data_IF_702444727317
#
_entry.id   IF_702444727317
#
_cell.length_a   1.000
_cell.length_b   1.000
_cell.length_c   1.000
_cell.angle_alpha   90.00
_cell.angle_beta   90.00
_cell.angle_gamma   90.00
#
_symmetry.space_group_name_H-M   'P 1'
#
loop_
_entity.id
_entity.type
_entity.pdbx_description
1 polymer ?
#
# COMPACT_ATOMS: atom_id res chain seq x y z
N UNK A 1 -20.13 11.14 -95.48
CA UNK A 1 -21.14 10.25 -94.61
C UNK A 1 -20.12 8.46 -94.34
N UNK A 2 -20.40 7.91 -93.75
CA UNK A 2 -19.78 6.83 -92.71
C UNK A 2 -18.93 6.94 -91.75
N UNK A 3 -18.76 7.33 -90.41
CA UNK A 3 -18.74 6.48 -89.22
C UNK A 3 -18.72 4.98 -88.68
N UNK A 4 -17.95 5.03 -87.87
CA UNK A 4 -17.32 3.64 -87.23
C UNK A 4 -16.21 4.01 -86.48
N UNK A 5 -16.78 4.17 -85.11
CA UNK A 5 -17.22 3.51 -83.35
C UNK A 5 -15.99 3.22 -83.01
N UNK A 6 -16.62 3.24 -81.65
CA UNK A 6 -15.23 2.96 -80.81
C UNK A 6 -14.69 1.42 -80.39
N UNK A 7 -14.12 1.18 -79.58
CA UNK A 7 -14.19 0.30 -78.39
C UNK A 7 -12.74 0.87 -77.36
N UNK A 8 -13.27 0.65 -76.06
CA UNK A 8 -11.70 0.83 -74.64
C UNK A 8 -12.19 -0.63 -74.75
N UNK A 9 -10.70 -0.42 -73.84
CA UNK A 9 -10.56 -2.07 -72.83
C UNK A 9 -9.91 -1.24 -71.91
N UNK A 10 -10.14 -1.02 -70.87
CA UNK A 10 -9.64 -0.81 -69.21
C UNK A 10 -9.36 -2.36 -69.07
N UNK A 11 -7.87 -2.55 -68.14
CA UNK A 11 -8.20 -4.08 -67.16
C UNK A 11 -6.98 -2.76 -66.35
N UNK A 12 -7.98 -3.34 -65.24
CA UNK A 12 -7.73 -2.82 -63.52
C UNK A 12 -6.81 -3.87 -63.05
N UNK A 13 -5.51 -3.10 -62.43
CA UNK A 13 -4.79 -3.81 -61.53
C UNK A 13 -5.03 -4.38 -59.67
N UNK A 14 -5.17 -5.11 -59.48
CA UNK A 14 -5.60 -5.55 -58.14
C UNK A 14 -4.42 -5.53 -57.27
N UNK A 15 -3.87 -4.08 -56.49
CA UNK A 15 -3.22 -4.42 -55.34
C UNK A 15 -3.90 -4.88 -54.33
N UNK A 16 -3.06 -5.92 -53.95
CA UNK A 16 -3.39 -6.58 -52.74
C UNK A 16 -2.57 -6.07 -51.49
N UNK A 17 -3.43 -5.64 -51.03
CA UNK A 17 -2.70 -4.84 -49.70
C UNK A 17 -2.53 -6.22 -48.36
N UNK A 18 -1.55 -6.05 -48.49
CA UNK A 18 -1.57 -7.29 -46.82
C UNK A 18 -1.00 -6.44 -45.75
N UNK A 19 -2.53 -5.78 -45.40
CA UNK A 19 -2.40 -5.09 -44.03
C UNK A 19 -2.10 -6.47 -42.56
N UNK A 20 -0.81 -6.28 -42.55
CA UNK A 20 -0.26 -6.68 -41.41
C UNK A 20 -0.18 -5.78 -39.76
N UNK A 21 -1.88 -6.27 -39.53
CA UNK A 21 -2.48 -5.78 -38.30
C UNK A 21 -1.54 -5.74 -37.09
N UNK A 22 0.09 -5.64 -37.28
CA UNK A 22 0.64 -5.55 -35.56
C UNK A 22 -0.40 -5.47 -34.69
N UNK A 23 -1.16 -6.13 -33.74
CA UNK A 23 -1.71 -6.04 -32.68
C UNK A 23 -0.73 -5.38 -31.86
N UNK A 24 -0.68 -4.39 -31.01
CA UNK A 24 0.29 -3.96 -30.26
C UNK A 24 0.10 -5.05 -29.14
N UNK A 25 1.25 -6.26 -28.45
CA UNK A 25 1.97 -6.34 -27.17
C UNK A 25 1.03 -5.55 -26.45
N UNK A 26 0.03 -5.98 -25.56
CA UNK A 26 0.34 -5.04 -24.36
C UNK A 26 1.27 -5.45 -23.41
N UNK A 27 2.07 -4.39 -23.10
CA UNK A 27 3.15 -5.09 -22.62
C UNK A 27 2.26 -5.48 -20.92
N UNK A 28 2.48 -6.96 -20.93
CA UNK A 28 2.34 -6.64 -19.29
C UNK A 28 3.09 -5.43 -18.39
N UNK A 29 2.78 -4.73 -18.03
CA UNK A 29 3.29 -3.39 -16.87
C UNK A 29 4.13 -4.60 -15.45
N UNK A 30 5.01 -4.27 -15.82
CA UNK A 30 5.84 -5.58 -14.74
C UNK A 30 5.64 -4.63 -12.94
N UNK A 31 4.98 -4.86 -12.35
CA UNK A 31 4.80 -4.17 -11.13
C UNK A 31 5.50 -4.74 -9.85
N UNK A 32 6.47 -4.18 -9.28
CA UNK A 32 7.19 -4.11 -8.42
C UNK A 32 6.84 -5.29 -7.04
N UNK A 33 7.43 -5.90 -6.61
CA UNK A 33 6.99 -6.55 -5.64
C UNK A 33 7.10 -6.32 -4.40
N UNK A 34 8.91 -5.58 -4.13
CA UNK A 34 8.58 -4.39 -2.48
C UNK A 34 7.86 -2.89 -3.17
N UNK A 35 7.17 -2.86 -1.73
CA UNK A 35 6.66 -1.46 -1.51
C UNK A 35 7.82 0.02 -1.64
N UNK A 36 6.67 0.95 -2.81
CA UNK A 36 7.70 2.07 -2.72
C UNK A 36 8.63 2.56 -1.05
N UNK A 37 7.57 2.39 0.08
CA UNK A 37 8.28 2.58 1.57
C UNK A 37 9.13 1.63 1.90
N UNK A 38 9.34 -0.06 1.39
CA UNK A 38 10.24 -0.61 1.71
C UNK A 38 11.09 -0.81 1.55
N UNK A 39 11.30 -0.13 -0.17
CA UNK A 39 12.72 0.43 -0.79
C UNK A 39 12.95 1.78 -0.02
N UNK A 40 12.59 2.50 -0.08
CA UNK A 40 12.54 3.85 1.19
C UNK A 40 13.46 3.33 2.67
N UNK A 41 13.20 2.45 3.28
CA UNK A 41 13.46 1.69 4.24
C UNK A 41 14.93 1.12 4.23
N UNK A 42 15.01 0.20 2.88
CA UNK A 42 16.06 -0.53 3.13
C UNK A 42 17.55 0.75 2.54
N UNK A 43 17.16 1.60 1.67
CA UNK A 43 17.82 3.08 1.32
C UNK A 43 18.44 3.71 2.38
N UNK A 44 17.74 3.67 3.74
CA UNK A 44 18.08 4.48 4.75
C UNK A 44 18.81 3.70 5.41
N UNK A 45 18.58 2.67 5.73
CA UNK A 45 18.97 1.64 6.53
C UNK A 45 20.40 1.98 5.79
N UNK A 46 20.78 1.36 4.47
CA UNK A 46 21.89 1.26 4.21
C UNK A 46 22.97 2.39 4.27
N UNK A 47 22.23 3.42 4.35
CA UNK A 47 23.06 4.97 4.14
C UNK A 47 23.19 5.29 5.35
N UNK A 48 22.57 4.46 6.55
CA UNK A 48 23.25 4.51 8.13
C UNK A 48 23.92 4.03 8.58
N UNK A 49 23.97 2.71 7.70
CA UNK A 49 25.24 2.01 7.93
C UNK A 49 26.90 2.63 7.02
N UNK A 50 26.31 3.59 6.17
CA UNK A 50 27.70 3.91 5.40
C UNK A 50 28.42 5.51 6.16
N UNK A 51 26.82 6.01 7.08
CA UNK A 51 27.37 7.31 7.53
C UNK A 51 27.55 7.48 8.37
N UNK A 52 27.17 6.34 9.47
CA UNK A 52 26.48 6.00 11.38
C UNK A 52 25.84 7.61 11.55
N UNK A 53 24.92 8.52 10.50
CA UNK A 53 24.19 9.63 10.83
C UNK A 53 22.78 8.92 10.98
N UNK A 54 21.96 9.54 11.92
CA UNK A 54 20.44 9.76 11.75
C UNK A 54 19.97 9.87 10.91
N UNK A 55 20.53 11.47 10.11
CA UNK A 55 19.93 12.41 9.58
C UNK A 55 19.77 12.39 7.87
N UNK A 56 18.57 11.84 7.29
CA UNK A 56 18.62 11.87 5.66
C UNK A 56 17.46 12.50 5.46
N UNK A 57 17.93 12.79 3.71
CA UNK A 57 16.83 12.81 3.33
C UNK A 57 16.30 12.37 1.46
N UNK A 58 15.21 11.67 1.39
CA UNK A 58 15.06 10.98 0.30
C UNK A 58 14.76 12.15 -1.25
N UNK A 59 14.99 12.05 -2.61
CA UNK A 59 14.81 13.23 -3.27
C UNK A 59 13.90 12.87 -4.04
N UNK A 60 14.38 11.86 -4.53
CA UNK A 60 13.60 11.01 -6.02
C UNK A 60 14.01 9.80 -5.69
N UNK A 61 12.40 8.61 -6.20
CA UNK A 61 12.84 7.45 -6.14
C UNK A 61 12.06 7.07 -7.63
N UNK A 62 12.38 5.74 -8.51
CA UNK A 62 12.21 5.56 -9.37
C UNK A 62 12.18 3.66 -9.24
N UNK A 63 11.15 2.98 -10.15
CA UNK A 63 11.26 1.51 -10.38
C UNK A 63 11.84 1.18 -11.47
N UNK A 64 12.71 0.67 -12.03
CA UNK A 64 12.98 0.69 -13.54
C UNK A 64 12.79 -1.39 -13.92
N UNK A 65 11.52 -1.25 -14.53
CA UNK A 65 11.18 -2.35 -15.12
C UNK A 65 11.68 -3.36 -15.79
N UNK A 66 12.60 -3.10 -16.79
CA UNK A 66 13.66 -3.73 -17.33
C UNK A 66 14.51 -4.59 -16.70
N UNK A 67 15.09 -3.61 -15.33
CA UNK A 67 16.06 -4.64 -14.67
C UNK A 67 15.14 -5.27 -13.11
N UNK A 68 14.32 -4.74 -12.86
CA UNK A 68 13.12 -5.22 -12.14
C UNK A 68 14.00 -4.53 -10.30
N UNK A 69 14.58 -3.10 -10.86
CA UNK A 69 15.56 -2.72 -9.65
C UNK A 69 15.05 -0.66 -9.49
N UNK A 70 14.85 -1.21 -8.24
CA UNK A 70 14.25 0.17 -7.26
C UNK A 70 15.93 1.37 -7.38
N UNK A 71 15.69 2.60 -7.60
CA UNK A 71 16.56 3.36 -7.50
C UNK A 71 15.87 4.62 -6.50
N UNK A 72 17.10 4.94 -5.27
CA UNK A 72 16.56 6.10 -4.40
C UNK A 72 17.96 6.67 -4.42
N UNK A 73 17.25 8.04 -4.83
CA UNK A 73 18.12 9.28 -4.01
C UNK A 73 18.16 9.81 -2.97
N UNK A 74 19.47 9.58 -1.83
CA UNK A 74 19.46 9.60 -0.52
C UNK A 74 21.00 10.67 -0.49
N UNK A 75 20.16 11.94 0.70
CA UNK A 75 20.99 12.48 1.23
C UNK A 75 21.19 12.42 2.36
N UNK A 76 22.54 12.30 2.86
CA UNK A 76 22.64 12.05 4.12
C UNK A 76 24.16 12.77 4.96
N UNK A 77 23.51 13.72 5.73
CA UNK A 77 24.62 14.15 6.58
C UNK A 77 25.52 13.02 7.27
N UNK A 78 26.51 13.27 7.18
CA UNK A 78 28.19 12.84 7.52
C UNK A 78 28.85 13.09 8.94
N UNK A 79 29.53 12.57 9.74
CA UNK A 79 29.95 12.36 10.97
C UNK A 79 31.26 13.79 11.20
N UNK A 80 31.48 14.54 9.54
CA UNK A 80 31.98 15.75 9.61
C UNK A 80 31.23 16.94 9.07
N UNK A 81 29.87 16.70 9.62
CA UNK A 81 28.70 17.72 9.16
C UNK A 81 29.01 18.09 7.20
N UNK A 82 29.06 17.55 7.15
CA UNK A 82 28.93 17.54 5.35
C UNK A 82 28.22 16.43 4.53
N UNK A 83 27.38 16.82 3.48
CA UNK A 83 26.19 16.09 2.92
C UNK A 83 26.92 15.35 1.96
N UNK A 84 26.60 14.13 2.13
CA UNK A 84 26.80 13.43 0.74
C UNK A 84 25.69 13.07 0.20
N UNK A 85 25.79 12.48 -1.08
CA UNK A 85 24.30 12.27 -2.29
C UNK A 85 24.93 10.55 -2.53
N UNK A 86 23.93 9.71 -2.29
CA UNK A 86 24.22 8.20 -2.49
C UNK A 86 22.95 8.45 -3.57
N UNK A 87 23.34 6.71 -4.38
CA UNK A 87 22.43 6.38 -4.56
C UNK A 87 21.98 4.37 -4.39
N UNK A 88 20.76 4.30 -3.45
CA UNK A 88 20.55 2.97 -3.30
C UNK A 88 19.97 2.58 -4.72
N UNK A 89 20.58 1.15 -4.90
CA UNK A 89 19.81 0.18 -5.91
C UNK A 89 19.75 -1.00 -5.43
N UNK A 90 18.05 -1.82 -5.62
CA UNK A 90 17.55 -2.43 -4.68
C UNK A 90 16.97 -3.96 -5.81
N UNK A 91 17.75 -4.74 -6.18
CA UNK A 91 16.99 -5.57 -7.19
C UNK A 91 16.66 -6.54 -7.05
N UNK A 92 15.18 -6.87 -7.37
CA UNK A 92 14.51 -7.80 -7.14
C UNK A 92 14.89 -8.83 -7.70
N UNK A 93 15.59 -8.98 -8.54
CA UNK A 93 15.57 -10.27 -9.63
C UNK A 93 16.85 -11.17 -8.90
N UNK A 94 17.86 -10.16 -8.59
CA UNK A 94 18.85 -10.52 -7.66
C UNK A 94 19.27 -10.66 -6.44
N UNK A 95 17.93 -10.02 -5.45
CA UNK A 95 17.94 -9.91 -4.02
C UNK A 95 18.81 -9.36 -3.29
N UNK A 96 19.77 -8.15 -4.28
CA UNK A 96 20.86 -7.49 -3.70
C UNK A 96 20.43 -5.89 -3.62
N UNK A 97 20.97 -5.61 -2.53
CA UNK A 97 20.59 -4.26 -2.43
C UNK A 97 22.32 -3.59 -2.49
N UNK A 98 22.43 -2.22 -2.48
CA UNK A 98 23.69 -1.55 -2.68
C UNK A 98 23.15 0.04 -3.03
N UNK A 99 24.30 0.93 -1.97
CA UNK A 99 24.81 2.05 -1.54
C UNK A 99 25.47 2.41 -2.58
N UNK A 100 25.66 3.48 -3.50
CA UNK A 100 27.13 3.78 -3.75
C UNK A 100 26.76 5.41 -3.69
N UNK A 101 28.04 5.61 -3.87
CA UNK A 101 28.77 7.43 -3.17
C UNK A 101 28.70 7.59 -4.49
N UNK A 102 28.19 8.68 -4.88
CA UNK A 102 28.59 9.57 -6.33
C UNK A 102 29.39 10.39 -6.79
N UNK A 103 30.24 10.69 -7.27
CA UNK A 103 30.33 9.78 -8.92
C UNK A 103 30.83 8.50 -9.04
N UNK A 104 31.23 8.03 -7.87
CA UNK A 104 32.48 6.46 -7.51
C UNK A 104 31.32 5.20 -8.16
N UNK A 105 32.28 4.88 -8.73
CA UNK A 105 31.53 3.18 -9.43
C UNK A 105 32.24 1.87 -8.29
N UNK A 106 30.76 1.77 -7.77
CA UNK A 106 30.96 0.71 -7.23
C UNK A 106 29.93 0.67 -5.59
N UNK A 107 29.77 -0.19 -4.62
CA UNK A 107 28.54 -0.10 -3.65
C UNK A 107 30.11 -0.19 -2.36
N UNK A 108 29.33 0.59 -1.83
CA UNK A 108 30.45 1.78 -0.53
C UNK A 108 29.42 0.08 0.63
N UNK A 109 28.04 -0.07 0.26
CA UNK A 109 27.26 -0.85 1.50
C UNK A 109 26.71 -1.68 0.75
N UNK A 110 26.52 -2.95 0.76
CA UNK A 110 25.73 -4.53 -0.12
C UNK A 110 25.05 -4.93 1.14
N UNK A 111 23.64 -5.39 0.77
CA UNK A 111 22.52 -5.88 2.11
C UNK A 111 22.72 -7.14 0.89
N UNK A 112 22.21 -8.39 1.41
CA UNK A 112 21.34 -9.05 1.17
C UNK A 112 19.80 -8.99 1.31
N UNK A 113 18.77 -8.94 0.55
CA UNK A 113 17.38 -8.59 0.42
C UNK A 113 16.81 -9.99 0.13
N UNK A 114 16.97 -10.94 -0.66
CA UNK A 114 15.97 -12.21 -0.84
C UNK A 114 15.42 -12.19 -0.05
N UNK A 115 15.17 -12.30 1.70
CA UNK A 115 14.38 -12.55 2.15
C UNK A 115 13.26 -11.82 2.52
N UNK A 116 13.31 -10.62 2.38
CA UNK A 116 12.71 -9.30 2.01
C UNK A 116 11.76 -9.53 1.29
N UNK A 117 12.35 -9.88 -0.15
CA UNK A 117 11.74 -10.04 -1.40
C UNK A 117 10.95 -11.21 -1.57
N UNK A 118 11.22 -12.31 -1.18
CA UNK A 118 10.30 -13.18 -0.76
C UNK A 118 9.24 -13.29 0.16
N UNK A 119 9.47 -12.63 1.47
CA UNK A 119 8.17 -11.72 2.32
C UNK A 119 7.68 -11.39 1.24
N UNK A 120 7.89 -9.83 1.01
CA UNK A 120 7.11 -9.44 -0.06
C UNK A 120 6.01 -10.07 -1.16
N UNK A 121 6.43 -11.18 -1.66
CA UNK A 121 5.69 -11.91 -2.77
C UNK A 121 4.90 -12.53 -1.83
N UNK A 122 5.24 -13.27 -0.99
CA UNK A 122 3.97 -14.51 -0.07
C UNK A 122 3.42 -13.46 0.48
N UNK A 123 3.65 -11.82 1.05
CA UNK A 123 2.29 -11.08 1.31
C UNK A 123 1.48 -10.69 -0.02
N UNK A 124 2.35 -10.15 -0.91
CA UNK A 124 1.56 -10.11 -2.15
C UNK A 124 -0.10 -11.40 -2.49
N UNK A 125 0.58 -12.48 -2.36
CA UNK A 125 0.31 -13.66 -2.83
C UNK A 125 -0.85 -14.03 -1.84
N UNK A 126 -0.78 -13.80 -0.86
CA UNK A 126 -1.68 -13.54 0.54
C UNK A 126 -2.68 -12.57 0.21
N UNK A 127 -2.53 -11.33 -0.05
CA UNK A 127 -3.45 -10.23 -0.51
C UNK A 127 -4.09 -10.43 -1.66
N UNK A 128 -3.46 -10.70 -2.68
CA UNK A 128 -4.67 -11.51 -3.99
C UNK A 128 -5.52 -12.57 -3.60
N UNK A 129 -5.41 -13.92 -2.82
CA UNK A 129 -5.34 -14.40 -1.96
C UNK A 129 -6.58 -14.02 -0.72
N UNK A 130 -6.77 -13.09 -0.24
CA UNK A 130 -7.58 -12.71 0.44
C UNK A 130 -8.83 -11.58 -0.54
N UNK A 131 -8.23 -11.13 -1.12
CA UNK A 131 -9.02 -10.20 -2.47
C UNK A 131 -10.11 -11.53 -2.50
N UNK A 132 -9.46 -12.49 -3.17
CA UNK A 132 -10.45 -13.74 -4.18
C UNK A 132 -11.69 -14.36 -3.17
N UNK A 133 -10.61 -14.85 -2.09
CA UNK A 133 -11.36 -15.29 -0.75
C UNK A 133 -11.71 -14.38 0.71
N UNK A 134 -12.41 -13.34 0.53
CA UNK A 134 -12.45 -12.53 1.80
C UNK A 134 -12.59 -13.41 2.87
N UNK A 135 -12.14 -12.63 4.53
CA UNK A 135 -12.71 -13.17 5.38
C UNK A 135 -14.23 -13.38 5.59
N UNK A 136 -14.64 -14.38 6.07
CA UNK A 136 -16.32 -14.35 6.64
C UNK A 136 -16.46 -12.96 7.34
N UNK A 137 -17.58 -12.32 6.97
CA UNK A 137 -18.06 -11.77 7.91
C UNK A 137 -17.03 -10.07 8.57
N UNK A 138 -16.60 -9.79 7.73
CA UNK A 138 -15.77 -8.27 7.83
C UNK A 138 -15.66 -7.35 9.03
N UNK A 139 -17.43 -7.23 8.46
CA UNK A 139 -17.85 -5.83 9.34
C UNK A 139 -18.43 -6.47 10.88
N UNK A 140 -18.46 -7.48 11.10
CA UNK A 140 -18.36 -8.20 12.43
C UNK A 140 -16.65 -8.16 13.20
N UNK A 141 -15.70 -8.54 12.01
CA UNK A 141 -14.38 -8.61 12.80
C UNK A 141 -13.86 -6.76 13.11
N UNK A 142 -14.39 -5.86 11.95
CA UNK A 142 -14.43 -4.84 12.27
C UNK A 142 -14.98 -4.00 13.62
N UNK A 143 -15.77 -4.44 13.73
CA UNK A 143 -16.63 -4.14 15.28
C UNK A 143 -15.88 -4.96 16.42
N UNK A 144 -15.18 -5.67 16.07
CA UNK A 144 -14.57 -6.58 17.46
C UNK A 144 -13.20 -5.78 17.51
N UNK A 145 -12.54 -5.40 16.50
CA UNK A 145 -11.36 -4.63 16.07
C UNK A 145 -11.41 -3.36 17.00
N UNK A 146 -12.33 -2.69 16.39
CA UNK A 146 -12.48 -1.12 17.24
C UNK A 146 -13.25 -1.44 18.27
N UNK A 147 -13.87 -2.23 18.93
CA UNK A 147 -14.39 -2.43 20.38
C UNK A 147 -12.47 -3.09 21.24
N UNK A 148 -11.88 -3.05 20.99
CA UNK A 148 -10.60 -4.41 21.58
C UNK A 148 -9.95 -2.71 21.61
N UNK A 149 -10.07 -1.54 20.26
CA UNK A 149 -8.79 -0.57 20.51
C UNK A 149 -9.37 1.07 20.70
N UNK A 150 -10.76 0.90 20.70
CA UNK A 150 -11.45 2.27 21.72
C UNK A 150 -11.93 1.79 23.21
N UNK A 151 -11.96 0.63 23.46
CA UNK A 151 -12.77 0.12 25.06
C UNK A 151 -11.30 -0.45 25.89
N UNK A 152 -10.21 -0.11 25.66
CA UNK A 152 -9.19 -0.41 26.49
C UNK A 152 -9.20 0.43 27.82
N UNK A 153 -9.94 0.02 28.86
CA UNK A 153 -10.63 -0.07 29.89
C UNK A 153 -10.29 1.71 30.81
N UNK A 154 -10.31 2.18 30.12
CA UNK A 154 -10.31 3.86 30.35
C UNK A 154 -11.70 4.37 30.54
N UNK A 155 -12.14 4.49 31.54
CA UNK A 155 -13.57 5.27 31.23
C UNK A 155 -13.28 7.09 31.04
N UNK A 156 -14.23 7.24 29.89
CA UNK A 156 -13.81 8.69 29.51
C UNK A 156 -13.85 9.73 30.65
N UNK A 157 -13.01 10.38 30.86
CA UNK A 157 -12.49 11.71 31.97
C UNK A 157 -13.43 12.44 31.52
N UNK A 158 -13.98 12.68 33.03
CA UNK A 158 -15.47 13.48 33.03
C UNK A 158 -14.93 14.65 32.35
N UNK A 159 -15.76 14.99 31.17
CA UNK A 159 -15.79 16.61 30.09
C UNK A 159 -14.89 16.23 29.28
N UNK A 160 -14.12 15.36 29.23
CA UNK A 160 -13.10 14.88 27.58
C UNK A 160 -14.23 14.83 26.58
N UNK A 161 -14.05 15.83 25.33
CA UNK A 161 -14.72 15.70 24.14
C UNK A 161 -14.71 13.75 23.98
N UNK A 162 -15.17 13.39 23.21
CA UNK A 162 -15.56 12.30 22.97
C UNK A 162 -14.78 12.64 21.33
N UNK A 163 -14.12 11.76 21.09
CA UNK A 163 -13.21 11.25 19.80
C UNK A 163 -14.68 10.75 18.28
N UNK A 164 -14.48 11.88 17.37
CA UNK A 164 -15.22 11.19 16.54
C UNK A 164 -14.90 10.01 15.48
N UNK A 165 -14.90 8.88 15.23
CA UNK A 165 -14.29 7.69 14.40
C UNK A 165 -14.98 7.74 13.23
N UNK A 166 -14.48 7.90 12.00
CA UNK A 166 -14.91 7.93 10.63
C UNK A 166 -14.31 6.78 10.17
N UNK A 167 -15.19 5.63 10.08
CA UNK A 167 -14.54 4.22 9.60
C UNK A 167 -14.68 3.61 8.09
N UNK A 168 -13.69 3.26 7.27
CA UNK A 168 -13.78 2.40 6.57
C UNK A 168 -13.48 1.19 6.76
N UNK A 169 -14.12 0.13 5.51
CA UNK A 169 -13.26 -0.99 4.98
C UNK A 169 -13.29 -1.44 3.70
N UNK A 170 -12.71 -2.17 3.49
CA UNK A 170 -12.28 -2.73 1.95
C UNK A 170 -14.03 -3.45 1.64
N UNK A 171 -14.72 -2.83 0.50
CA UNK A 171 -15.59 -3.64 0.01
C UNK A 171 -15.24 -5.18 -0.34
N UNK A 172 -16.45 -5.73 0.34
CA UNK A 172 -16.71 -7.41 -0.37
C UNK A 172 -16.09 -7.75 -1.30
N UNK A 173 -15.87 -6.67 -3.07
CA UNK A 173 -15.58 -7.53 -4.01
C UNK A 173 -14.08 -6.31 -4.54
N UNK A 174 -13.61 -6.39 -3.28
CA UNK A 174 -12.37 -5.70 -3.29
C UNK A 174 -12.35 -4.12 -4.17
N UNK A 175 -12.94 -3.51 -4.56
CA UNK A 175 -13.02 -2.45 -5.95
C UNK A 175 -12.98 -0.94 -4.79
N UNK A 176 -13.15 -1.05 -3.93
CA UNK A 176 -12.92 -0.16 -3.04
C UNK A 176 -13.46 0.60 -1.94
N UNK A 177 -13.44 1.38 -0.67
CA UNK A 177 -13.87 1.46 0.49
C UNK A 177 -15.51 1.22 0.50
N UNK A 178 -16.07 0.73 1.85
CA UNK A 178 -17.21 0.41 2.25
C UNK A 178 -17.31 1.23 3.68
N UNK A 179 -18.85 2.05 4.05
CA UNK A 179 -18.76 2.00 5.38
C UNK A 179 -18.77 1.25 6.33
N UNK A 180 -19.19 1.07 7.55
CA UNK A 180 -19.49 0.25 8.48
C UNK A 180 -21.10 0.30 8.43
N UNK A 181 -21.94 -0.86 8.64
CA UNK A 181 -23.39 -0.97 8.87
C UNK A 181 -23.40 -0.05 9.92
N UNK A 182 -25.02 0.55 9.16
CA UNK A 182 -25.72 1.10 10.41
C UNK A 182 -25.80 0.40 11.93
N UNK A 183 -25.76 -1.07 11.68
CA UNK A 183 -26.41 -1.66 12.86
C UNK A 183 -25.26 -1.82 13.77
N UNK A 184 -23.97 -1.95 12.95
CA UNK A 184 -22.48 -1.86 13.75
C UNK A 184 -22.64 -0.74 14.53
N UNK A 185 -23.24 0.25 13.69
CA UNK A 185 -22.57 1.64 14.25
C UNK A 185 -23.21 1.94 15.45
N UNK A 186 -24.98 1.44 15.49
CA UNK A 186 -25.82 1.76 16.31
C UNK A 186 -25.52 0.65 17.68
N UNK A 187 -24.61 -0.08 16.91
CA UNK A 187 -24.29 -0.87 18.33
C UNK A 187 -22.85 -0.38 18.90
N UNK A 188 -21.63 -0.28 18.20
CA UNK A 188 -20.98 0.70 19.34
C UNK A 188 -21.34 2.15 19.81
N UNK A 189 -22.16 2.49 19.42
CA UNK A 189 -22.71 3.61 20.19
C UNK A 189 -23.43 3.35 21.33
N UNK A 190 -23.99 2.15 21.41
CA UNK A 190 -24.40 1.41 22.66
C UNK A 190 -23.61 1.49 23.96
N UNK A 191 -21.91 1.28 23.18
CA UNK A 191 -20.72 1.14 24.00
C UNK A 191 -20.25 2.10 24.66
N UNK A 192 -20.63 3.29 23.69
CA UNK A 192 -20.12 4.81 24.45
C UNK A 192 -19.52 4.99 22.89
N UNK A 193 -19.36 4.58 21.94
CA UNK A 193 -18.16 4.74 20.65
C UNK A 193 -18.79 5.44 19.65
N UNK A 194 -18.28 6.44 19.21
CA UNK A 194 -18.93 7.26 18.44
C UNK A 194 -17.99 7.03 16.89
N UNK A 195 -19.32 6.28 16.29
CA UNK A 195 -18.48 6.11 14.97
C UNK A 195 -19.76 6.55 13.64
N UNK A 196 -18.81 7.07 12.43
CA UNK A 196 -19.23 7.22 11.63
C UNK A 196 -18.99 7.31 10.15
N UNK A 197 -19.69 7.17 9.00
CA UNK A 197 -19.45 6.76 7.69
C UNK A 197 -18.24 7.39 7.05
N UNK A 198 -17.42 6.90 6.63
CA UNK A 198 -15.88 7.54 6.20
C UNK A 198 -16.59 8.68 5.25
N UNK A 199 -17.40 8.35 4.21
CA UNK A 199 -18.06 9.41 3.48
C UNK A 199 -18.52 10.81 3.98
N UNK A 200 -18.76 10.57 4.88
CA UNK A 200 -18.66 12.07 6.12
C UNK A 200 -17.89 12.86 5.97
N UNK A 201 -16.07 12.22 5.90
CA UNK A 201 -15.39 12.71 6.67
C UNK A 201 -14.98 13.93 5.76
N UNK A 202 -15.07 15.38 6.25
CA UNK A 202 -13.84 16.07 6.18
C UNK A 202 -12.92 16.88 6.43
N UNK A 203 -11.55 16.56 5.49
CA UNK A 203 -10.40 17.16 6.12
C UNK A 203 -10.18 18.72 6.35
N UNK A 204 -10.10 18.55 8.12
CA UNK A 204 -9.58 20.68 8.23
C UNK A 204 -10.84 21.28 8.44
N UNK A 205 -11.78 20.12 8.76
CA UNK A 205 -12.66 21.54 9.62
C UNK A 205 -12.12 21.81 11.21
N UNK A 206 -11.77 23.10 11.36
CA UNK A 206 -10.61 23.76 12.68
C UNK A 206 -11.65 23.44 14.06
N UNK A 207 -11.98 22.29 13.61
CA UNK A 207 -13.38 22.45 15.44
C UNK A 207 -12.29 21.57 15.98
N UNK A 208 -12.35 21.99 17.39
CA UNK A 208 -11.64 21.23 18.86
C UNK A 208 -11.79 20.07 18.80
N UNK A 209 -12.83 18.99 18.23
CA UNK A 209 -12.72 17.82 17.97
C UNK A 209 -12.15 16.89 17.54
N UNK A 210 -11.86 15.89 18.06
CA UNK A 210 -10.42 14.65 17.77
C UNK A 210 -11.22 13.80 16.82
N UNK A 211 -11.54 14.41 15.82
CA UNK A 211 -12.21 13.59 14.76
C UNK A 211 -10.85 12.54 13.66
N UNK A 212 -11.24 11.78 13.94
CA UNK A 212 -10.27 10.61 13.24
C UNK A 212 -10.94 9.52 12.79
N UNK A 213 -9.92 9.38 11.09
CA UNK A 213 -10.13 8.72 10.30
C UNK A 213 -9.85 7.24 10.77
N UNK A 214 -10.18 6.34 10.80
CA UNK A 214 -10.03 4.90 11.16
C UNK A 214 -10.25 4.27 10.16
N UNK A 215 -9.33 3.48 9.58
CA UNK A 215 -8.72 2.75 8.22
C UNK A 215 -9.02 0.72 8.88
N UNK A 216 -9.92 0.19 8.20
CA UNK A 216 -9.85 -1.15 9.09
C UNK A 216 -9.78 -1.89 7.26
N UNK A 217 -8.03 -2.75 7.25
CA UNK A 217 -8.12 -2.65 5.73
C UNK A 217 -8.34 -4.52 5.78
N UNK A 218 -7.58 -5.07 4.79
CA UNK A 218 -8.20 -6.58 4.21
C UNK A 218 -7.29 -7.40 5.27
N UNK A 219 -8.50 -8.72 5.41
CA UNK A 219 -7.73 -9.57 6.85
C UNK A 219 -6.99 -10.44 5.60
N UNK A 220 -5.91 -11.24 5.67
CA UNK A 220 -5.04 -11.54 5.38
C UNK A 220 -4.78 -12.94 5.88
N UNK A 221 -5.55 -14.17 5.29
CA UNK A 221 -5.52 -15.34 6.50
C UNK A 221 -3.87 -15.76 6.49
N UNK A 222 -3.61 -17.15 7.89
CA UNK A 222 -2.32 -17.01 8.38
C UNK A 222 -2.55 -18.97 7.82
N UNK A 223 -1.31 -19.20 7.90
CA UNK A 223 -1.29 -20.88 7.93
C UNK A 223 -1.92 -21.28 9.01
N UNK A 224 -1.77 -20.90 10.22
CA UNK A 224 -2.37 -21.08 11.37
C UNK A 224 -3.88 -21.22 11.28
N UNK A 225 -4.46 -20.73 10.48
CA UNK A 225 -6.09 -20.18 10.65
C UNK A 225 -6.02 -18.74 11.17
N UNK A 226 -5.49 -18.00 11.81
CA UNK A 226 -5.54 -16.36 12.31
C UNK A 226 -5.71 -15.90 10.97
N UNK A 227 -5.59 -14.50 11.37
CA UNK A 227 -5.94 -13.36 10.11
C UNK A 227 -4.97 -12.46 10.77
N UNK A 228 -4.13 -12.19 9.62
CA UNK A 228 -3.49 -10.74 9.68
C UNK A 228 -4.43 -9.70 9.53
N UNK A 229 -5.29 -8.30 10.23
CA UNK A 229 -6.34 -7.45 9.79
C UNK A 229 -5.36 -6.01 9.66
N UNK A 230 -4.79 -5.64 9.10
CA UNK A 230 -4.16 -4.32 8.84
C UNK A 230 -5.51 -3.08 9.06
N UNK A 231 -4.69 -2.21 10.13
CA UNK A 231 -5.62 -1.26 10.45
C UNK A 231 -5.10 0.18 10.49
N UNK A 232 -5.52 1.37 11.02
CA UNK A 232 -5.01 2.52 11.39
C UNK A 232 -5.77 4.06 11.42
N UNK A 233 -4.87 4.37 11.89
CA UNK A 233 -5.69 5.62 12.31
C UNK A 233 -5.15 7.25 11.79
N UNK A 234 -5.91 8.24 11.46
CA UNK A 234 -5.38 9.55 11.27
C UNK A 234 -6.21 10.63 11.62
N UNK A 235 -5.84 11.24 12.37
CA UNK A 235 -5.93 12.79 13.31
C UNK A 235 -5.92 13.53 12.16
N UNK A 236 -4.55 13.67 12.05
CA UNK A 236 -3.74 15.36 11.42
C UNK A 236 -2.72 14.28 10.89
N UNK A 237 -1.69 15.33 10.55
CA UNK A 237 0.03 15.16 9.99
C UNK A 237 0.87 14.99 11.19
N UNK A 238 0.21 14.79 12.41
CA UNK A 238 1.01 14.74 13.59
C UNK A 238 0.59 13.38 14.34
N UNK A 239 -0.38 13.24 13.86
CA UNK A 239 -1.32 12.10 14.38
C UNK A 239 -1.49 10.86 13.20
N UNK A 240 -0.85 10.08 13.11
CA UNK A 240 -1.46 8.81 12.77
C UNK A 240 -0.68 7.56 12.52
N UNK A 241 -1.29 6.85 12.89
CA UNK A 241 -1.04 5.00 13.47
C UNK A 241 -1.31 3.81 12.11
N UNK A 242 -0.53 2.85 11.86
CA UNK A 242 -0.26 1.82 11.32
C UNK A 242 0.17 0.80 12.06
N UNK A 243 -1.12 -0.39 12.09
CA UNK A 243 -0.59 -1.30 13.21
C UNK A 243 -1.59 -2.24 12.30
N UNK A 244 -1.20 -4.13 12.84
CA UNK A 244 -1.51 -4.79 12.63
C UNK A 244 -2.04 -5.37 13.49
N UNK A 245 -3.98 -6.57 13.75
CA UNK A 245 -3.99 -6.81 14.59
C UNK A 245 -4.48 -8.47 14.14
N UNK A 246 -3.72 -9.71 14.81
CA UNK A 246 -4.18 -10.79 14.56
C UNK A 246 -5.09 -11.53 15.00
N UNK A 247 -6.10 -11.64 14.35
CA UNK A 247 -7.64 -11.95 14.94
C UNK A 247 -7.75 -13.47 14.35
N UNK A 248 -8.95 -13.86 15.43
CA UNK A 248 -9.06 -15.81 15.52
C UNK A 248 -10.40 -15.70 15.53
N UNK A 249 -11.10 -16.42 14.77
CA UNK A 249 -12.55 -16.62 14.65
C UNK A 249 -12.78 -18.24 15.43
N UNK A 250 -13.38 -18.26 16.83
CA UNK A 250 -13.64 -20.20 17.57
C UNK A 250 -15.47 -19.96 17.87
N UNK A 251 -15.32 -20.34 18.51
CA UNK A 251 -17.06 -20.78 19.06
C UNK A 251 -17.75 -19.64 20.01
N UNK A 252 -16.63 -18.78 19.93
CA UNK A 252 -17.00 -17.78 20.90
C UNK A 252 -17.26 -16.55 19.57
N UNK A 253 -16.75 -16.40 18.43
CA UNK A 253 -16.93 -15.28 17.50
C UNK A 253 -15.60 -15.41 17.29
N UNK A 254 -15.36 -13.75 16.74
CA UNK A 254 -14.37 -12.89 16.17
C UNK A 254 -13.27 -12.33 17.70
N UNK A 255 -12.18 -12.77 17.86
CA UNK A 255 -11.14 -12.03 18.95
C UNK A 255 -10.33 -11.45 18.16
N UNK A 256 -9.77 -10.54 19.05
CA UNK A 256 -7.79 -9.93 18.96
C UNK A 256 -7.06 -10.88 19.85
N UNK A 257 -6.42 -12.32 19.02
CA UNK A 257 -5.30 -12.02 19.84
C UNK A 257 -4.06 -11.40 20.97
N UNK A 258 -3.72 -10.16 19.02
CA UNK A 258 -2.43 -9.76 19.50
C UNK A 258 -2.62 -8.48 18.64
N UNK A 259 -1.78 -7.55 18.69
CA UNK A 259 -1.65 -6.21 17.95
C UNK A 259 -0.20 -6.08 17.61
N UNK A 260 0.67 -5.69 16.39
CA UNK A 260 1.71 -5.19 16.40
C UNK A 260 1.61 -3.71 15.68
N UNK A 261 2.35 -2.80 16.06
CA UNK A 261 2.45 -1.59 15.75
C UNK A 261 3.58 -1.62 14.22
N UNK A 262 2.81 -0.64 13.64
CA UNK A 262 3.80 -0.72 12.11
C UNK A 262 4.64 0.11 12.02
N UNK A 263 3.93 1.06 12.36
CA UNK A 263 4.39 2.52 11.94
C UNK A 263 3.40 3.89 12.66
N UNK A 264 3.75 4.54 13.04
CA UNK A 264 3.26 6.16 13.63
C UNK A 264 4.19 7.78 13.34
N UNK A 265 3.14 8.61 12.98
CA UNK A 265 3.32 9.81 13.07
C UNK A 265 2.94 11.20 13.76
#
# INVERSE_FOLDING_TARGET
MRSGYRLRLLWSAVIAWTGSSLLPAAANEVRPTLSAQTAVDIALKLAGQATHSHSYSTQAMRFEPSTREWVVDVEALTDSNSTKRFVATMNESTGLACLQLQPTVGCVVREDIHQTIADARMRAEAELMARKYPAPDLQAMAEVLIRYQLRADRPPKAGATRSRYFVSLPSPDAKGLVDLSPDIMASLKRDGIETYPRSAWKQGSGNVNFDTQFSVGLPVRRSDGNYDVPYGYYCGPLCAGWFTAIMKRDAAGWHVVSTVMNAIS
#
